data_IF_575891732462
#
_entry.id   IF_575891732462
#
_cell.length_a   1.000
_cell.length_b   1.000
_cell.length_c   1.000
_cell.angle_alpha   90.00
_cell.angle_beta   90.00
_cell.angle_gamma   90.00
#
_symmetry.space_group_name_H-M   'P 1'
#
loop_
_entity.id
_entity.type
_entity.pdbx_description
1 polymer ?
#
# COMPACT_ATOMS: atom_id res chain seq x y z
N UNK A 1 18.70 -29.79 11.70
CA UNK A 1 19.00 -28.89 12.20
C UNK A 1 19.15 -27.89 11.03
N UNK A 2 18.37 -26.81 10.76
CA UNK A 2 18.02 -25.92 9.47
C UNK A 2 18.70 -24.77 10.35
N UNK A 3 19.81 -24.04 9.01
CA UNK A 3 20.22 -22.76 9.37
C UNK A 3 19.12 -21.96 9.76
N UNK A 4 19.67 -20.78 10.94
CA UNK A 4 18.28 -19.86 11.19
C UNK A 4 19.35 -18.80 10.69
N UNK A 5 18.43 -17.61 10.89
CA UNK A 5 18.65 -16.01 10.76
C UNK A 5 19.89 -15.94 11.41
N UNK A 6 20.82 -15.52 10.28
CA UNK A 6 22.27 -14.61 10.79
C UNK A 6 22.11 -13.29 11.42
N UNK A 7 20.69 -12.40 11.10
CA UNK A 7 20.19 -11.25 11.44
C UNK A 7 19.60 -11.35 12.49
N UNK A 8 20.02 -10.87 13.97
CA UNK A 8 19.60 -10.51 15.22
C UNK A 8 18.38 -9.75 15.32
N UNK A 9 18.30 -9.05 14.77
CA UNK A 9 17.20 -7.89 14.44
C UNK A 9 16.87 -7.21 13.20
N UNK A 10 15.89 -5.90 12.87
CA UNK A 10 16.04 -5.56 11.71
C UNK A 10 17.20 -4.79 11.63
N UNK A 11 17.22 -3.75 10.44
CA UNK A 11 18.56 -2.87 10.23
C UNK A 11 17.83 -1.56 10.37
N UNK A 12 18.39 -0.88 11.35
CA UNK A 12 18.12 0.42 12.01
C UNK A 12 18.59 1.68 11.05
N UNK A 13 17.74 2.92 10.19
CA UNK A 13 18.78 3.97 9.51
C UNK A 13 17.86 5.17 10.54
N UNK A 14 18.86 5.17 10.41
CA UNK A 14 18.68 7.31 10.74
C UNK A 14 17.92 8.49 9.51
N UNK A 15 18.37 7.97 8.59
CA UNK A 15 18.53 9.20 7.48
C UNK A 15 16.57 8.37 6.90
N UNK A 16 16.20 9.70 6.29
CA UNK A 16 14.59 9.70 5.63
C UNK A 16 14.48 8.29 4.64
N UNK A 17 13.39 8.46 3.99
CA UNK A 17 13.45 7.98 2.76
C UNK A 17 13.96 8.09 1.71
N UNK A 18 14.24 7.43 0.59
CA UNK A 18 15.41 8.15 -0.63
C UNK A 18 14.76 8.66 -1.30
N UNK A 19 13.46 8.33 -1.86
CA UNK A 19 12.28 8.52 -2.92
C UNK A 19 11.52 10.17 -3.06
N UNK A 20 11.46 10.85 -1.77
CA UNK A 20 11.52 11.95 -1.62
C UNK A 20 12.70 12.97 -1.95
N UNK A 21 13.58 12.93 -1.52
CA UNK A 21 14.46 13.45 -2.42
C UNK A 21 15.10 13.18 -3.41
N UNK A 22 15.41 12.20 -3.99
CA UNK A 22 15.31 11.38 -5.36
C UNK A 22 14.47 12.43 -6.47
N UNK A 23 12.99 12.41 -6.22
CA UNK A 23 12.06 12.88 -7.21
C UNK A 23 12.76 14.19 -7.12
N UNK A 24 12.49 14.69 -6.21
CA UNK A 24 13.12 16.26 -6.12
C UNK A 24 13.91 16.74 -7.06
N UNK A 25 15.86 15.99 -7.09
CA UNK A 25 16.78 15.69 -7.41
C UNK A 25 16.31 15.64 -8.97
N UNK A 26 16.12 14.56 -9.55
CA UNK A 26 15.13 14.13 -10.44
C UNK A 26 14.03 15.35 -11.52
N UNK A 27 13.32 15.89 -10.65
CA UNK A 27 12.60 16.78 -11.26
C UNK A 27 13.45 18.26 -11.62
N UNK A 28 14.13 18.38 -10.79
CA UNK A 28 15.29 19.46 -11.57
C UNK A 28 16.21 19.36 -12.51
N UNK A 29 16.85 18.19 -12.83
CA UNK A 29 17.47 17.05 -13.60
C UNK A 29 17.19 17.31 -15.20
N UNK A 30 15.85 16.69 -14.79
CA UNK A 30 15.25 16.43 -15.86
C UNK A 30 13.75 16.70 -15.64
N UNK A 31 13.38 18.03 -16.14
CA UNK A 31 12.26 18.62 -15.49
C UNK A 31 10.54 17.80 -16.62
N UNK A 32 11.37 17.26 -18.30
CA UNK A 32 10.12 16.75 -18.88
C UNK A 32 9.99 15.02 -18.36
N UNK A 33 10.30 15.11 -17.07
CA UNK A 33 9.72 13.51 -16.58
C UNK A 33 8.09 14.20 -16.24
N UNK A 34 7.94 15.53 -15.77
CA UNK A 34 6.40 16.32 -15.82
C UNK A 34 5.66 15.63 -16.37
N UNK A 35 5.78 15.43 -18.07
CA UNK A 35 5.21 14.70 -19.26
C UNK A 35 4.79 13.44 -19.13
N UNK A 36 5.05 12.48 -18.40
CA UNK A 36 5.07 11.10 -18.08
C UNK A 36 3.44 11.13 -16.88
N UNK A 37 3.44 12.13 -16.06
CA UNK A 37 2.45 11.96 -15.21
C UNK A 37 1.07 12.23 -15.67
N UNK A 38 0.34 11.35 -15.22
CA UNK A 38 -0.66 11.19 -15.62
C UNK A 38 -1.68 10.07 -15.24
N UNK A 39 -3.03 10.04 -15.98
CA UNK A 39 -3.44 8.89 -16.00
C UNK A 39 -3.21 7.87 -17.22
N UNK A 40 -4.08 6.46 -17.55
CA UNK A 40 -4.00 5.51 -18.18
C UNK A 40 -4.99 4.43 -18.21
N UNK A 41 -6.46 4.68 -19.09
CA UNK A 41 -7.37 4.18 -19.42
C UNK A 41 -7.16 2.46 -19.78
N UNK A 42 -5.84 2.22 -20.14
CA UNK A 42 -5.60 0.98 -20.86
C UNK A 42 -5.69 0.37 -19.15
N UNK A 43 -5.31 0.45 -17.87
CA UNK A 43 -5.76 -0.06 -16.96
C UNK A 43 -7.13 -0.77 -17.08
N UNK A 44 -7.79 0.36 -16.84
CA UNK A 44 -9.03 -0.12 -16.48
C UNK A 44 -9.63 -0.75 -17.63
N UNK A 45 -9.13 -1.45 -18.98
CA UNK A 45 -9.61 -2.35 -19.87
C UNK A 45 -9.16 -3.44 -19.46
N UNK A 46 -7.71 -3.58 -19.36
CA UNK A 46 -6.84 -4.74 -18.75
C UNK A 46 -7.73 -5.20 -17.29
N UNK A 47 -8.05 -4.44 -16.61
CA UNK A 47 -9.02 -4.94 -15.75
C UNK A 47 -10.38 -5.73 -15.57
N UNK A 48 -10.91 -5.27 -16.61
CA UNK A 48 -11.73 -5.56 -16.96
C UNK A 48 -11.95 -7.28 -18.10
N UNK A 49 -10.98 -6.89 -18.97
CA UNK A 49 -10.62 -8.26 -19.86
C UNK A 49 -10.20 -9.69 -18.84
N UNK A 50 -9.22 -9.02 -17.43
CA UNK A 50 -8.88 -9.85 -16.55
C UNK A 50 -9.96 -10.34 -15.93
N UNK A 51 -10.38 -9.95 -15.38
CA UNK A 51 -12.03 -10.44 -14.45
C UNK A 51 -12.88 -10.80 -15.69
N UNK A 52 -12.93 -10.81 -16.68
CA UNK A 52 -14.11 -11.30 -17.80
C UNK A 52 -13.22 -12.80 -18.42
N UNK A 53 -12.14 -12.91 -18.03
CA UNK A 53 -11.26 -14.04 -18.29
C UNK A 53 -12.03 -14.98 -17.16
N UNK A 54 -11.48 -14.24 -16.28
CA UNK A 54 -11.69 -15.07 -15.08
C UNK A 54 -13.12 -15.79 -14.71
N UNK A 55 -14.21 -15.02 -14.72
CA UNK A 55 -15.45 -15.20 -15.21
C UNK A 55 -15.96 -16.43 -15.91
N UNK A 56 -15.97 -16.59 -17.37
CA UNK A 56 -15.36 -17.41 -18.26
C UNK A 56 -14.61 -18.12 -17.41
N UNK A 57 -13.82 -18.72 -17.21
CA UNK A 57 -12.85 -19.94 -16.65
C UNK A 57 -13.84 -20.34 -15.61
N UNK A 58 -14.51 -19.71 -14.66
CA UNK A 58 -15.15 -20.20 -13.17
C UNK A 58 -16.17 -21.03 -14.03
N UNK A 59 -16.73 -20.43 -15.09
CA UNK A 59 -18.12 -20.92 -15.23
C UNK A 59 -17.50 -22.57 -16.06
N UNK A 60 -15.87 -22.21 -16.98
CA UNK A 60 -15.73 -23.46 -17.47
C UNK A 60 -14.85 -24.92 -16.45
N UNK A 61 -14.15 -24.24 -15.44
CA UNK A 61 -13.83 -25.17 -14.60
C UNK A 61 -15.10 -26.06 -13.65
N UNK A 62 -16.27 -25.79 -13.92
CA UNK A 62 -17.29 -26.22 -12.86
C UNK A 62 -17.57 -27.50 -13.69
N UNK A 63 -17.43 -28.22 -14.45
CA UNK A 63 -17.41 -29.55 -15.39
C UNK A 63 -16.43 -30.27 -15.13
N UNK A 64 -15.45 -29.65 -14.83
CA UNK A 64 -14.03 -30.04 -14.38
C UNK A 64 -13.86 -31.26 -13.47
N UNK A 65 -12.61 -32.07 -13.59
CA UNK A 65 -12.56 -32.97 -12.33
C UNK A 65 -11.77 -32.18 -11.67
N UNK A 66 -11.07 -32.79 -10.00
CA UNK A 66 -10.57 -31.62 -9.25
C UNK A 66 -9.17 -31.70 -9.40
N UNK A 67 -8.69 -32.74 -10.36
CA UNK A 67 -7.39 -32.38 -10.21
C UNK A 67 -7.35 -31.19 -11.41
N UNK A 68 -7.85 -31.17 -12.49
CA UNK A 68 -7.74 -30.19 -13.50
C UNK A 68 -8.71 -28.64 -12.84
N UNK A 69 -9.26 -28.63 -11.91
CA UNK A 69 -9.57 -27.65 -11.48
C UNK A 69 -8.20 -26.75 -10.35
N UNK A 70 -7.82 -27.60 -9.76
CA UNK A 70 -6.02 -27.50 -8.64
C UNK A 70 -5.66 -26.91 -9.71
N UNK A 71 -5.48 -27.38 -10.76
CA UNK A 71 -4.19 -27.08 -12.10
C UNK A 71 -4.73 -25.71 -12.66
N UNK A 72 -6.35 -25.69 -13.15
CA UNK A 72 -6.00 -24.17 -13.60
C UNK A 72 -6.62 -23.13 -12.50
N UNK A 73 -6.97 -23.14 -10.90
CA UNK A 73 -6.83 -22.49 -9.91
C UNK A 73 -5.40 -22.35 -9.62
N UNK A 74 -3.90 -23.00 -10.24
CA UNK A 74 -2.62 -23.11 -9.81
C UNK A 74 -2.24 -21.70 -11.03
N UNK A 75 -2.65 -22.41 -12.04
CA UNK A 75 -1.39 -21.74 -13.36
C UNK A 75 -1.99 -20.60 -13.73
N UNK A 76 -3.63 -20.50 -13.95
CA UNK A 76 -4.73 -19.31 -14.66
C UNK A 76 -4.83 -18.68 -13.15
N UNK A 77 -5.88 -19.11 -12.40
CA UNK A 77 -6.72 -18.24 -10.98
C UNK A 77 -5.38 -17.15 -10.41
N UNK A 78 -4.76 -18.10 -9.96
CA UNK A 78 -3.06 -17.60 -9.22
C UNK A 78 -2.25 -16.37 -10.10
N UNK A 79 -2.50 -16.73 -11.03
CA UNK A 79 -1.49 -15.91 -11.94
C UNK A 79 -2.52 -14.26 -12.36
N UNK A 80 -3.69 -14.53 -12.37
CA UNK A 80 -4.22 -13.59 -12.92
C UNK A 80 -5.15 -12.95 -11.52
N UNK A 81 -5.63 -13.40 -10.53
CA UNK A 81 -6.18 -12.58 -9.45
C UNK A 81 -4.47 -11.89 -8.52
N UNK A 82 -3.63 -12.50 -8.97
CA UNK A 82 -2.58 -11.68 -8.30
C UNK A 82 -2.54 -10.19 -9.08
N UNK A 83 -2.55 -10.55 -10.32
CA UNK A 83 -2.52 -9.27 -11.47
C UNK A 83 -3.24 -8.68 -10.92
N UNK A 84 -4.65 -8.66 -10.79
CA UNK A 84 -6.32 -8.01 -10.08
C UNK A 84 -5.99 -7.19 -8.96
N UNK A 85 -4.78 -7.79 -7.91
CA UNK A 85 -4.45 -7.68 -6.91
C UNK A 85 -3.17 -6.53 -7.11
N UNK A 86 -2.44 -6.67 -8.00
CA UNK A 86 -1.73 -5.45 -8.87
C UNK A 86 -2.62 -4.39 -9.27
N UNK A 87 -3.34 -4.55 -9.59
CA UNK A 87 -4.09 -3.39 -10.46
C UNK A 87 -4.54 -2.94 -8.83
N UNK A 88 -5.12 -2.96 -7.83
CA UNK A 88 -5.09 -1.91 -6.77
C UNK A 88 -4.38 -1.14 -6.50
N UNK A 89 -3.14 -1.66 -6.84
CA UNK A 89 -1.73 -0.45 -6.78
C UNK A 89 -1.93 0.63 -8.08
N UNK A 90 -2.42 0.00 -9.15
CA UNK A 90 -2.19 1.31 -10.01
C UNK A 90 -3.47 2.18 -9.58
N UNK A 91 -5.08 1.80 -9.80
CA UNK A 91 -6.08 2.33 -9.16
C UNK A 91 -6.07 2.91 -7.63
N UNK A 92 -5.44 2.08 -6.89
CA UNK A 92 -5.11 3.33 -5.58
C UNK A 92 -4.60 4.40 -5.58
N UNK A 93 -2.92 4.62 -6.54
CA UNK A 93 -2.70 6.18 -7.47
C UNK A 93 -3.41 6.89 -8.33
N UNK A 94 -5.14 6.25 -8.25
CA UNK A 94 -5.98 6.82 -9.13
C UNK A 94 -5.70 6.92 -10.54
N UNK A 95 -4.57 5.57 -10.89
CA UNK A 95 -3.75 5.92 -12.39
C UNK A 95 -4.82 5.73 -13.32
N UNK A 96 -5.88 4.81 -13.28
CA UNK A 96 -6.90 4.14 -14.27
C UNK A 96 -7.64 5.83 -14.75
N UNK A 97 -8.38 6.44 -14.11
CA UNK A 97 -9.09 7.96 -14.74
C UNK A 97 -8.91 8.81 -14.06
N UNK A 98 -7.26 8.67 -13.17
CA UNK A 98 -7.01 10.35 -12.64
C UNK A 98 -7.83 10.95 -11.50
N UNK A 99 -7.10 11.81 -10.67
CA UNK A 99 -7.92 12.23 -9.24
C UNK A 99 -9.35 13.47 -9.47
N UNK A 100 -9.25 13.10 -10.84
CA UNK A 100 -10.66 14.15 -11.31
C UNK A 100 -11.90 13.28 -11.42
N UNK A 101 -11.21 11.94 -11.65
CA UNK A 101 -13.09 10.55 -11.45
C UNK A 101 -12.46 9.92 -10.59
N UNK A 102 -12.31 10.21 -8.84
CA UNK A 102 -12.35 9.30 -7.88
C UNK A 102 -13.37 8.02 -7.47
N UNK A 103 -14.36 8.66 -8.23
CA UNK A 103 -15.59 7.41 -8.43
C UNK A 103 -15.64 6.45 -8.89
N UNK A 104 -14.85 6.62 -10.62
CA UNK A 104 -14.43 5.57 -11.10
C UNK A 104 -13.52 4.72 -11.12
N UNK A 105 -12.41 5.07 -10.68
CA UNK A 105 -11.56 4.62 -9.74
C UNK A 105 -11.80 3.64 -8.82
N UNK A 106 -12.80 4.07 -8.01
CA UNK A 106 -13.45 3.16 -7.01
C UNK A 106 -14.23 1.99 -7.48
N UNK A 107 -15.14 2.40 -8.00
CA UNK A 107 -16.03 1.58 -8.85
C UNK A 107 -15.37 0.47 -9.73
N UNK A 108 -14.18 0.77 -10.39
CA UNK A 108 -13.34 -0.28 -11.28
C UNK A 108 -12.40 -1.19 -9.96
N UNK A 109 -11.97 -0.27 -8.32
CA UNK A 109 -11.41 -1.11 -7.87
C UNK A 109 -12.52 -1.93 -7.33
N UNK A 110 -13.88 -1.77 -7.01
CA UNK A 110 -15.02 -2.83 -6.69
C UNK A 110 -14.89 -3.92 -7.88
N UNK A 111 -14.58 -3.68 -9.06
CA UNK A 111 -14.73 -4.72 -10.38
C UNK A 111 -13.40 -5.43 -10.32
N UNK A 112 -12.32 -5.17 -10.31
CA UNK A 112 -10.78 -5.63 -9.79
C UNK A 112 -11.22 -6.85 -8.61
N UNK A 113 -11.91 -6.69 -8.22
CA UNK A 113 -12.03 -7.05 -6.83
C UNK A 113 -12.93 -8.34 -7.04
N UNK A 114 -13.61 -8.58 -7.40
CA UNK A 114 -14.73 -9.23 -7.68
C UNK A 114 -14.45 -11.00 -8.04
N UNK A 115 -13.30 -11.31 -8.27
CA UNK A 115 -12.56 -12.59 -8.88
C UNK A 115 -11.63 -12.56 -7.54
N UNK A 116 -11.29 -12.09 -6.40
CA UNK A 116 -10.33 -12.49 -5.21
C UNK A 116 -11.20 -12.95 -4.17
N UNK A 117 -12.29 -13.08 -3.97
CA UNK A 117 -13.15 -13.35 -2.79
C UNK A 117 -13.19 -13.12 -1.66
N UNK A 118 -12.44 -11.98 -1.66
CA UNK A 118 -11.90 -11.55 -0.25
C UNK A 118 -11.54 -9.64 -0.42
N UNK A 119 -12.61 -8.82 0.35
CA UNK A 119 -12.78 -7.75 0.12
C UNK A 119 -11.67 -7.02 0.54
N UNK A 120 -10.77 -6.03 -0.19
CA UNK A 120 -9.47 -5.76 0.07
C UNK A 120 -9.30 -4.44 -0.44
N UNK A 121 -10.04 -4.28 -2.33
CA UNK A 121 -9.60 -3.43 -2.73
C UNK A 121 -9.60 -1.61 -2.25
N UNK A 122 -10.55 -1.70 -0.79
CA UNK A 122 -10.54 0.05 -0.54
C UNK A 122 -9.33 -0.38 0.42
N UNK A 123 -9.52 -1.21 1.48
CA UNK A 123 -8.46 -1.10 2.28
C UNK A 123 -7.27 -1.16 2.15
N UNK A 124 -6.67 -2.15 1.09
CA UNK A 124 -5.42 -1.76 0.40
C UNK A 124 -5.10 -0.38 -0.23
N UNK A 125 -6.10 0.49 -1.16
CA UNK A 125 -5.67 1.60 -0.72
C UNK A 125 -5.06 2.62 0.50
N UNK A 126 -6.10 2.43 1.20
CA UNK A 126 -6.36 3.16 2.76
C UNK A 126 -5.19 3.22 3.56
N UNK A 127 -4.23 1.68 3.18
CA UNK A 127 -2.74 1.26 4.02
C UNK A 127 -1.70 1.69 3.31
N UNK A 128 -1.85 1.02 1.61
CA UNK A 128 -0.77 1.71 0.58
C UNK A 128 -0.12 2.74 0.36
N UNK A 129 -1.06 3.81 0.67
CA UNK A 129 -0.50 5.29 1.08
C UNK A 129 0.20 5.63 1.90
N UNK A 130 -0.01 4.90 3.21
CA UNK A 130 0.70 5.30 4.30
C UNK A 130 2.12 4.32 4.18
N UNK A 131 2.13 3.14 3.77
CA UNK A 131 2.99 2.85 3.37
C UNK A 131 3.77 3.65 2.15
N UNK A 132 3.49 4.05 0.98
CA UNK A 132 4.56 5.30 0.43
C UNK A 132 4.79 6.16 1.41
N UNK A 133 4.47 6.95 1.97
CA UNK A 133 4.29 8.23 3.02
C UNK A 133 5.49 7.73 3.82
N UNK A 134 5.19 7.04 4.58
CA UNK A 134 6.03 6.32 5.68
C UNK A 134 7.30 5.26 5.47
N UNK A 135 7.45 4.87 4.32
CA UNK A 135 8.08 3.45 4.85
C UNK A 135 9.42 3.07 5.23
N UNK A 136 9.29 2.40 5.55
CA UNK A 136 10.49 1.69 6.83
C UNK A 136 9.74 2.64 8.11
N UNK A 137 9.10 3.01 8.33
CA UNK A 137 8.84 3.88 9.52
C UNK A 137 7.92 2.59 10.74
N UNK A 138 9.01 2.74 11.68
CA UNK A 138 8.73 1.92 12.99
C UNK A 138 7.15 1.72 13.31
N UNK A 139 6.33 2.54 13.27
CA UNK A 139 5.15 2.91 13.99
C UNK A 139 4.10 3.35 12.78
N UNK A 140 4.45 3.98 11.98
CA UNK A 140 3.47 4.21 11.02
C UNK A 140 3.76 2.99 9.36
N UNK A 141 4.51 2.40 9.21
CA UNK A 141 4.45 1.93 8.02
C UNK A 141 3.77 0.62 8.04
N UNK A 142 2.64 0.04 7.76
CA UNK A 142 1.95 -0.82 7.54
C UNK A 142 2.10 -2.39 7.24
N UNK A 143 3.37 -2.44 6.44
CA UNK A 143 3.49 -3.21 5.42
C UNK A 143 4.98 -4.32 6.35
N UNK A 144 5.75 -3.45 7.30
CA UNK A 144 6.70 -3.83 8.03
C UNK A 144 6.37 -4.93 8.86
N UNK A 145 7.12 -6.34 8.92
CA UNK A 145 6.99 -7.48 9.43
C UNK A 145 7.03 -7.24 11.03
N UNK A 146 6.05 -8.13 11.88
CA UNK A 146 5.87 -7.57 13.50
C UNK A 146 7.42 -8.30 13.74
N UNK A 147 7.49 -7.85 15.06
CA UNK A 147 8.84 -9.16 15.80
C UNK A 147 8.34 -10.16 16.19
N UNK A 148 7.12 -10.39 16.44
CA UNK A 148 6.52 -11.91 16.76
C UNK A 148 6.89 -12.94 15.46
N UNK A 149 6.33 -12.02 14.68
CA UNK A 149 5.96 -12.90 12.42
C UNK A 149 7.66 -13.12 12.11
N UNK A 150 8.56 -12.20 12.48
CA UNK A 150 9.81 -12.52 12.08
C UNK A 150 10.70 -13.24 13.41
N UNK A 151 9.78 -13.58 14.28
CA UNK A 151 10.54 -14.57 15.31
C UNK A 151 9.83 -15.75 14.66
N UNK A 152 9.04 -15.91 14.34
CA UNK A 152 8.13 -17.30 14.23
C UNK A 152 8.95 -17.91 12.89
N UNK A 153 8.80 -16.79 11.95
CA UNK A 153 9.28 -17.63 10.26
C UNK A 153 10.68 -17.31 10.38
N UNK A 154 11.32 -17.69 11.47
CA UNK A 154 13.13 -17.52 11.11
C UNK A 154 13.77 -18.71 10.69
N UNK A 155 12.95 -20.18 10.61
CA UNK A 155 13.90 -20.99 10.24
C UNK A 155 13.09 -21.03 8.57
N UNK A 156 14.25 -21.56 7.88
CA UNK A 156 14.13 -22.10 6.42
C UNK A 156 12.74 -22.42 6.26
N UNK A 157 12.01 -23.80 6.85
CA UNK A 157 10.81 -24.27 6.65
C UNK A 157 9.88 -23.03 7.06
N UNK A 158 10.11 -22.21 8.10
CA UNK A 158 9.35 -21.01 8.77
C UNK A 158 9.55 -19.88 7.76
N UNK A 159 10.15 -19.92 6.74
CA UNK A 159 10.07 -18.87 5.78
C UNK A 159 8.97 -19.37 4.28
N UNK A 160 9.19 -20.43 4.17
CA UNK A 160 8.17 -21.30 3.31
C UNK A 160 6.56 -21.01 3.93
N UNK A 161 6.55 -21.13 5.38
CA UNK A 161 5.26 -20.84 5.76
C UNK A 161 4.71 -19.66 5.75
N UNK A 162 5.85 -18.67 5.66
CA UNK A 162 5.83 -17.29 5.99
C UNK A 162 4.79 -17.00 4.30
N UNK A 163 6.02 -17.40 3.29
CA UNK A 163 5.47 -16.83 2.28
C UNK A 163 3.68 -17.90 1.84
N UNK A 164 3.08 -18.88 2.29
CA UNK A 164 2.13 -19.82 2.07
C UNK A 164 0.95 -18.52 2.87
N UNK A 165 1.56 -18.16 4.72
CA UNK A 165 1.03 -17.31 5.21
C UNK A 165 0.71 -16.10 4.27
N UNK A 166 1.20 -15.45 3.42
CA UNK A 166 1.35 -14.24 3.50
C UNK A 166 0.07 -13.71 2.80
N UNK A 167 -0.92 -14.03 1.99
CA UNK A 167 -2.62 -13.82 1.76
C UNK A 167 -2.76 -13.34 3.04
N UNK A 168 -2.43 -13.76 4.11
CA UNK A 168 -3.37 -13.57 5.89
C UNK A 168 -2.84 -12.50 6.72
N UNK A 169 -1.16 -12.65 6.23
CA UNK A 169 -0.14 -11.91 6.88
C UNK A 169 -0.57 -10.14 6.57
N UNK A 170 -0.67 -10.30 5.10
CA UNK A 170 -0.48 -8.99 4.39
C UNK A 170 -2.29 -8.19 4.93
N UNK A 171 -3.02 -9.10 5.18
CA UNK A 171 -4.38 -8.71 5.16
C UNK A 171 -4.78 -8.19 6.84
N UNK A 172 -3.75 -9.16 7.73
CA UNK A 172 -4.43 -8.88 9.25
C UNK A 172 -3.20 -8.22 9.25
N UNK A 173 -1.42 -8.12 8.99
CA UNK A 173 -0.85 -7.02 9.41
C UNK A 173 -0.99 -5.13 9.95
N UNK A 174 -1.59 -4.80 8.84
CA UNK A 174 -2.04 -3.45 8.64
C UNK A 174 -2.95 -3.51 10.14
N UNK A 175 -4.03 -4.03 10.11
CA UNK A 175 -5.09 -4.06 11.09
C UNK A 175 -4.33 -4.08 12.51
N UNK A 176 -3.29 -4.74 13.00
CA UNK A 176 -2.69 -5.19 14.15
C UNK A 176 -1.98 -3.97 14.29
N UNK A 177 -0.36 -3.49 13.69
CA UNK A 177 -0.23 -2.54 13.54
C UNK A 177 -0.31 -0.52 13.64
N UNK A 178 -1.12 -0.15 12.88
CA UNK A 178 -1.82 0.70 12.05
C UNK A 178 -3.22 1.13 12.42
N UNK A 179 -3.75 0.58 13.20
CA UNK A 179 -5.70 0.38 13.35
C UNK A 179 -5.88 1.47 13.10
N UNK A 180 -6.76 1.73 11.89
CA UNK A 180 -7.73 2.33 11.59
C UNK A 180 -8.83 2.18 11.41
N UNK A 181 -10.28 3.05 11.84
CA UNK A 181 -11.80 3.08 11.94
C UNK A 181 -12.08 2.21 10.41
N UNK A 182 -12.99 1.40 10.55
CA UNK A 182 -13.86 0.90 9.57
C UNK A 182 -14.62 2.01 8.73
N UNK A 183 -14.55 2.14 7.46
CA UNK A 183 -15.24 3.51 6.96
C UNK A 183 -16.62 2.62 5.98
N UNK A 184 -17.23 3.62 5.79
CA UNK A 184 -18.82 3.44 4.92
C UNK A 184 -18.39 2.70 3.52
N UNK A 185 -17.18 2.82 3.60
CA UNK A 185 -16.86 2.27 1.80
C UNK A 185 -16.18 0.99 2.09
N UNK A 186 -15.37 0.78 3.12
CA UNK A 186 -14.94 -0.55 3.21
C UNK A 186 -16.10 -1.48 3.89
N UNK A 187 -17.10 -1.21 4.46
CA UNK A 187 -18.63 -1.93 4.45
C UNK A 187 -19.51 -1.99 3.02
N UNK A 188 -19.44 -0.99 2.44
CA UNK A 188 -19.68 -1.64 1.03
C UNK A 188 -19.07 -2.27 -0.13
N UNK A 189 -17.31 -2.50 0.22
CA UNK A 189 -16.83 -3.35 -0.53
C UNK A 189 -16.90 -4.48 -0.23
N UNK A 190 -17.62 -4.62 1.01
CA UNK A 190 -17.59 -6.39 1.92
C UNK A 190 -18.72 -6.54 1.25
N UNK A 191 -19.79 -5.83 1.51
CA UNK A 191 -21.57 -6.37 1.40
C UNK A 191 -21.10 -6.72 -0.59
N UNK A 192 -20.61 -5.56 -1.38
CA UNK A 192 -20.25 -6.42 -2.94
C UNK A 192 -19.82 -7.40 -2.97
N UNK A 193 -18.72 -7.81 -2.44
CA UNK A 193 -17.76 -8.96 -2.87
C UNK A 193 -18.52 -10.44 -2.13
N UNK A 194 -19.27 -10.50 -0.71
CA UNK A 194 -20.11 -11.78 -0.20
C UNK A 194 -21.38 -11.66 -1.22
N UNK A 195 -21.86 -10.70 -1.28
CA UNK A 195 -23.05 -10.59 -2.97
C UNK A 195 -22.54 -11.58 -3.93
N UNK A 196 -21.28 -11.11 -4.15
CA UNK A 196 -21.13 -11.51 -5.52
C UNK A 196 -20.25 -13.43 -5.77
N UNK A 197 -19.33 -13.50 -4.19
CA UNK A 197 -19.36 -14.76 -3.66
C UNK A 197 -20.11 -15.84 -3.78
N UNK A 198 -21.46 -15.19 -3.06
CA UNK A 198 -22.78 -16.01 -2.89
C UNK A 198 -23.57 -16.04 -4.08
N UNK A 199 -23.67 -15.24 -5.25
CA UNK A 199 -23.48 -15.56 -6.50
C UNK A 199 -23.04 -16.61 -6.77
N UNK A 200 -21.46 -16.82 -7.34
CA UNK A 200 -20.57 -17.23 -7.68
C UNK A 200 -20.99 -18.95 -6.79
N UNK A 201 -21.16 -19.12 -5.80
CA UNK A 201 -21.67 -20.47 -5.27
C UNK A 201 -22.37 -20.80 -5.37
N UNK A 202 -23.78 -19.79 -5.58
CA UNK A 202 -25.15 -20.32 -6.22
C UNK A 202 -25.48 -21.10 -7.61
N UNK A 203 -24.79 -20.00 -8.06
CA UNK A 203 -25.17 -20.19 -9.85
C UNK A 203 -24.20 -20.95 -10.61
N UNK A 204 -22.68 -20.82 -9.82
CA UNK A 204 -21.52 -22.01 -10.94
C UNK A 204 -21.11 -22.84 -9.74
N UNK A 205 -21.53 -22.65 -8.13
CA UNK A 205 -20.85 -23.81 -7.59
C UNK A 205 -19.84 -23.94 -6.89
N UNK A 206 -19.45 -25.23 -6.20
CA UNK A 206 -18.16 -25.02 -5.20
C UNK A 206 -16.71 -25.38 -6.18
N UNK A 207 -16.61 -25.46 -7.04
CA UNK A 207 -15.04 -25.90 -7.66
C UNK A 207 -15.28 -24.65 -8.40
N UNK A 208 -15.94 -23.92 -9.33
CA UNK A 208 -15.58 -22.42 -9.44
C UNK A 208 -15.27 -21.50 -8.51
N UNK A 209 -15.97 -21.30 -7.01
CA UNK A 209 -16.04 -20.63 -5.98
C UNK A 209 -14.46 -21.18 -5.35
N UNK A 210 -13.67 -22.17 -5.08
CA UNK A 210 -12.33 -22.94 -5.35
C UNK A 210 -11.52 -22.28 -5.99
N UNK A 211 -12.21 -22.53 -7.54
CA UNK A 211 -10.82 -21.78 -8.59
C UNK A 211 -10.46 -20.49 -8.02
N UNK A 212 -11.42 -19.14 -7.51
CA UNK A 212 -10.85 -17.97 -7.61
C UNK A 212 -10.50 -17.92 -5.89
N UNK A 213 -11.39 -18.21 -5.16
CA UNK A 213 -10.52 -18.16 -4.07
C UNK A 213 -9.59 -18.52 -3.67
N UNK A 214 -9.35 -19.90 -3.42
CA UNK A 214 -7.68 -20.20 -3.54
C UNK A 214 -6.79 -19.89 -4.77
N UNK A 215 -7.16 -19.84 -5.97
CA UNK A 215 -6.39 -18.75 -6.75
C UNK A 215 -5.98 -17.66 -5.84
N UNK A 216 -6.51 -17.02 -5.15
CA UNK A 216 -5.93 -15.94 -4.47
C UNK A 216 -5.15 -16.11 -3.57
N UNK A 217 -5.47 -17.23 -2.75
CA UNK A 217 -4.46 -17.55 -1.43
C UNK A 217 -3.31 -17.83 -2.32
N UNK A 218 -3.11 -18.53 -3.40
CA UNK A 218 -1.64 -19.45 -4.16
C UNK A 218 -1.08 -18.24 -4.80
N UNK A 219 -1.86 -17.29 -5.31
CA UNK A 219 -1.23 -16.05 -6.39
C UNK A 219 -0.61 -15.33 -5.16
N UNK A 220 -1.41 -14.96 -4.03
CA UNK A 220 -0.98 -13.94 -2.99
C UNK A 220 0.10 -14.98 -2.59
N UNK A 221 0.49 -16.17 -2.28
CA UNK A 221 1.03 -17.11 -1.31
C UNK A 221 1.91 -17.82 -2.22
N UNK A 222 1.89 -18.67 -2.22
CA UNK A 222 2.91 -19.72 -3.02
C UNK A 222 2.92 -20.18 -4.35
N UNK A 223 3.24 -18.84 -5.28
CA UNK A 223 3.24 -18.91 -6.67
C UNK A 223 4.24 -18.12 -6.78
N UNK A 224 5.02 -18.45 -8.03
CA UNK A 224 6.74 -18.22 -8.65
C UNK A 224 6.13 -16.33 -8.84
N UNK A 225 4.93 -15.68 -9.10
CA UNK A 225 4.27 -14.03 -9.05
C UNK A 225 4.57 -13.53 -7.82
N UNK A 226 3.83 -13.88 -6.88
CA UNK A 226 4.31 -13.64 -5.39
C UNK A 226 5.32 -13.19 -5.11
N UNK A 227 6.73 -13.18 -5.66
CA UNK A 227 8.20 -13.21 -5.63
C UNK A 227 8.47 -11.32 -5.52
N UNK A 228 7.17 -11.04 -5.92
CA UNK A 228 6.79 -9.53 -5.96
C UNK A 228 6.74 -9.12 -4.89
N UNK A 229 6.06 -10.08 -3.60
CA UNK A 229 6.29 -9.14 -1.98
C UNK A 229 7.13 -9.30 -1.23
N UNK A 230 8.53 -9.95 -2.14
CA UNK A 230 9.63 -10.12 -0.86
C UNK A 230 11.05 -8.86 -1.96
N UNK A 231 10.37 -9.01 -3.32
CA UNK A 231 11.39 -8.01 -4.54
C UNK A 231 11.42 -7.08 -3.56
N UNK A 232 10.47 -6.04 -2.73
CA UNK A 232 10.59 -4.63 -3.57
C UNK A 232 11.25 -4.22 -2.06
N UNK A 233 10.76 -4.33 -0.71
CA UNK A 233 11.16 -4.04 0.23
C UNK A 233 12.42 -4.48 1.55
N UNK A 234 12.52 -5.91 0.78
CA UNK A 234 13.39 -6.64 1.61
C UNK A 234 15.52 -6.85 1.16
N UNK A 235 15.64 -6.35 2.26
CA UNK A 235 16.95 -6.04 2.05
C UNK A 235 17.86 -7.45 1.44
N UNK A 236 18.18 -7.06 0.10
CA UNK A 236 19.15 -8.55 -0.65
C UNK A 236 20.31 -8.21 -0.45
N UNK A 237 20.78 -6.68 -0.98
CA UNK A 237 22.16 -5.78 -0.53
C UNK A 237 22.28 -5.00 -0.08
N UNK A 238 23.23 -5.04 1.05
CA UNK A 238 23.29 -4.31 2.14
C UNK A 238 23.38 -2.30 1.53
N UNK A 239 22.74 -1.75 2.38
CA UNK A 239 22.45 -0.34 1.55
C UNK A 239 21.13 0.20 1.09
N UNK A 240 20.66 -0.59 0.89
CA UNK A 240 19.53 -0.78 -0.53
C UNK A 240 18.50 -1.21 0.04
N UNK A 241 17.33 -0.25 0.11
CA UNK A 241 15.89 -0.51 0.80
C UNK A 241 14.64 -0.79 0.13
N UNK A 242 15.17 -0.43 -1.47
CA UNK A 242 13.83 -0.93 -2.45
C UNK A 242 14.87 -1.36 -3.79
N UNK A 243 13.95 -2.52 -4.36
CA UNK A 243 14.59 -3.08 -6.08
C UNK A 243 13.62 -2.78 -6.89
N UNK A 244 13.87 -2.51 -7.71
CA UNK A 244 13.39 -2.51 -8.92
C UNK A 244 13.13 -4.41 -9.66
N UNK A 245 12.17 -4.92 -10.06
CA UNK A 245 12.24 -6.07 -11.14
C UNK A 245 12.32 -5.73 -12.43
N UNK A 246 13.15 -6.22 -12.95
CA UNK A 246 13.22 -5.95 -14.78
C UNK A 246 13.32 -7.21 -15.36
N UNK A 247 12.07 -8.31 -15.37
CA UNK A 247 11.30 -9.33 -16.10
C UNK A 247 10.60 -9.96 -16.23
N UNK A 248 9.80 -10.78 -17.25
CA UNK A 248 8.85 -10.59 -17.98
C UNK A 248 7.55 -10.58 -17.21
N UNK A 249 7.40 -10.85 -16.02
CA UNK A 249 6.64 -10.57 -15.15
C UNK A 249 5.85 -9.41 -15.16
N UNK A 250 6.23 -8.61 -15.18
CA UNK A 250 6.08 -7.27 -15.42
C UNK A 250 4.84 -7.36 -16.34
N UNK A 251 4.76 -7.62 -18.06
CA UNK A 251 3.90 -7.60 -18.70
C UNK A 251 2.34 -8.13 -17.95
N UNK A 252 2.42 -8.67 -17.47
CA UNK A 252 1.17 -8.87 -16.64
C UNK A 252 0.88 -8.26 -14.82
N UNK A 253 1.42 -7.38 -14.61
CA UNK A 253 1.90 -6.76 -13.99
C UNK A 253 1.84 -4.95 -13.38
N UNK A 254 1.65 -4.46 -14.73
CA UNK A 254 1.15 -3.37 -14.97
C UNK A 254 2.68 -2.46 -14.73
N UNK A 255 3.51 -3.52 -14.73
CA UNK A 255 4.94 -3.04 -14.93
C UNK A 255 5.45 -2.50 -12.96
N UNK A 256 4.78 -2.90 -11.95
CA UNK A 256 5.39 -2.56 -11.06
C UNK A 256 6.35 -2.96 -10.22
N UNK A 257 7.35 -3.98 -11.22
CA UNK A 257 8.48 -4.35 -11.16
C UNK A 257 9.16 -3.13 -11.08
N UNK A 258 9.08 -1.86 -11.71
CA UNK A 258 9.57 -0.42 -12.19
C UNK A 258 9.43 -0.03 -10.78
N UNK A 259 9.79 -0.76 -9.70
CA UNK A 259 9.19 -0.29 -8.51
C UNK A 259 9.84 0.76 -7.89
N UNK A 260 11.34 1.24 -7.97
CA UNK A 260 12.25 2.46 -7.39
C UNK A 260 11.58 3.60 -8.44
N UNK A 261 11.15 3.37 -9.73
CA UNK A 261 10.51 4.42 -10.53
C UNK A 261 9.44 4.51 -9.87
N UNK A 262 8.52 3.70 -9.90
CA UNK A 262 7.21 3.87 -9.09
C UNK A 262 7.26 4.67 -7.68
N UNK A 263 8.13 4.13 -6.83
CA UNK A 263 8.23 4.97 -5.64
C UNK A 263 8.81 6.19 -5.87
N UNK A 264 9.54 6.69 -6.61
CA UNK A 264 9.70 8.22 -7.01
C UNK A 264 9.34 8.89 -7.42
N UNK A 265 7.94 8.47 -8.24
CA UNK A 265 7.32 8.73 -9.18
C UNK A 265 5.98 8.04 -9.26
N UNK A 266 5.20 8.02 -8.55
CA UNK A 266 3.59 7.40 -7.83
C UNK A 266 2.65 7.66 -9.26
N UNK A 267 2.35 8.86 -9.30
CA UNK A 267 2.01 9.27 -9.94
C UNK A 267 2.00 9.22 -11.74
N UNK A 268 3.25 8.58 -12.03
CA UNK A 268 3.40 8.05 -13.65
C UNK A 268 2.90 6.74 -13.85
N UNK A 269 1.90 6.64 -14.75
CA UNK A 269 1.22 5.57 -15.27
C UNK A 269 2.53 3.82 -15.61
N UNK A 270 2.42 3.13 -14.78
CA UNK A 270 3.40 1.67 -15.11
C UNK A 270 4.11 1.38 -16.28
N UNK A 271 3.02 1.44 -18.02
CA UNK A 271 3.53 1.48 -18.94
C UNK A 271 4.99 2.83 -18.90
N UNK A 272 4.49 3.53 -18.70
CA UNK A 272 5.40 4.61 -18.81
C UNK A 272 7.21 4.68 -17.64
N UNK A 273 7.05 3.47 -16.57
CA UNK A 273 8.01 3.83 -16.05
C UNK A 273 9.18 2.98 -17.06
N UNK A 274 9.17 2.19 -17.59
CA UNK A 274 10.43 1.97 -18.66
C UNK A 274 11.02 3.16 -19.33
N UNK A 275 10.12 4.35 -19.61
CA UNK A 275 10.67 5.54 -20.05
C UNK A 275 11.46 6.20 -19.27
N UNK A 276 10.68 6.46 -17.68
CA UNK A 276 11.19 7.32 -17.08
C UNK A 276 12.39 6.76 -16.43
N UNK A 277 12.95 5.34 -16.29
CA UNK A 277 14.21 4.93 -16.49
C UNK A 277 15.10 4.96 -17.52
N UNK A 278 14.88 5.02 -18.64
CA UNK A 278 15.85 5.70 -19.86
C UNK A 278 15.97 7.46 -19.43
N UNK A 279 14.76 7.99 -19.02
CA UNK A 279 15.56 9.44 -18.84
C UNK A 279 16.45 10.10 -17.64
N UNK A 280 16.34 9.06 -16.58
CA UNK A 280 17.13 9.11 -15.59
C UNK A 280 17.99 7.88 -15.39
N UNK A 281 18.99 7.75 -16.46
CA UNK A 281 19.76 6.70 -16.18
C UNK A 281 20.95 6.42 -15.16
N UNK A 282 21.66 7.73 -14.63
CA UNK A 282 22.36 7.86 -13.23
C UNK A 282 21.83 7.43 -11.97
N UNK A 283 20.52 7.83 -12.28
CA UNK A 283 19.71 7.55 -10.95
C UNK A 283 19.14 5.71 -10.79
N UNK A 284 19.07 4.99 -11.59
CA UNK A 284 18.61 4.12 -11.71
C UNK A 284 19.44 2.51 -12.32
N UNK A 285 20.64 2.94 -13.29
CA UNK A 285 21.37 1.71 -13.87
C UNK A 285 22.47 0.87 -12.47
N UNK A 286 22.86 2.00 -11.86
CA UNK A 286 23.73 1.18 -10.93
C UNK A 286 22.69 0.77 -9.06
N UNK A 287 21.32 0.89 -9.38
CA UNK A 287 20.90 0.30 -8.01
C UNK A 287 20.72 -1.18 -8.67
N UNK A 288 20.38 -1.82 -7.02
CA UNK A 288 20.90 -3.68 -7.31
C UNK A 288 18.97 -3.72 -7.71
N UNK A 289 18.65 -4.50 -8.73
CA UNK A 289 17.69 -5.27 -9.25
C UNK A 289 17.68 -6.47 -9.24
N UNK A 290 16.44 -7.06 -9.43
CA UNK A 290 16.38 -8.43 -9.76
C UNK A 290 15.54 -8.24 -11.16
N UNK A 291 15.78 -9.64 -11.47
CA UNK A 291 15.62 -10.30 -12.95
C UNK A 291 14.31 -11.28 -12.86
N UNK A 292 14.25 -12.26 -11.88
CA UNK A 292 13.58 -13.11 -11.63
C UNK A 292 13.01 -13.47 -10.13
N UNK A 293 11.41 -13.31 -10.13
CA UNK A 293 10.74 -13.29 -8.54
C UNK A 293 10.68 -14.80 -7.97
N UNK A 294 11.17 -15.63 -9.45
CA UNK A 294 11.26 -17.26 -8.46
C UNK A 294 12.75 -17.15 -7.79
N UNK A 295 13.39 -16.64 -8.47
CA UNK A 295 14.88 -16.38 -7.90
C UNK A 295 14.81 -15.73 -6.27
N UNK A 296 13.72 -14.81 -6.51
CA UNK A 296 14.15 -13.78 -5.26
C UNK A 296 12.99 -14.99 -3.89
N UNK A 297 12.39 -15.47 -4.53
CA UNK A 297 11.71 -16.86 -3.25
C UNK A 297 12.71 -17.58 -2.59
N UNK A 298 13.24 -18.25 -4.05
CA UNK A 298 14.22 -19.18 -3.58
C UNK A 298 15.14 -18.39 -3.04
N UNK A 299 16.06 -17.32 -2.94
CA UNK A 299 16.97 -17.02 -1.95
C UNK A 299 16.70 -16.91 -0.89
N UNK A 300 15.21 -16.26 -0.57
CA UNK A 300 14.65 -15.42 0.57
C UNK A 300 14.63 -16.79 1.27
N UNK A 301 14.29 -18.02 0.68
CA UNK A 301 14.06 -19.36 1.65
C UNK A 301 15.31 -19.94 2.34
N UNK A 302 16.40 -19.62 1.36
CA UNK A 302 17.54 -20.51 1.13
C UNK A 302 18.87 -19.92 2.01
N UNK A 303 19.16 -18.29 1.37
CA UNK A 303 19.75 -17.68 2.32
C UNK A 303 19.41 -17.38 3.57
N UNK A 304 20.29 -17.62 4.76
CA UNK A 304 20.05 -17.19 6.04
C UNK A 304 20.30 -15.91 6.60
N UNK A 305 20.81 -15.07 5.26
CA UNK A 305 21.08 -13.48 5.54
C UNK A 305 19.62 -12.99 5.60
N UNK A 306 19.08 -14.07 4.64
CA UNK A 306 17.13 -13.40 4.40
C UNK A 306 15.98 -13.66 4.83
N UNK A 307 15.26 -12.94 5.59
CA UNK A 307 13.95 -13.09 6.02
C UNK A 307 13.13 -11.85 6.63
N UNK A 308 11.89 -12.54 7.34
CA UNK A 308 11.50 -11.63 7.54
C UNK A 308 11.82 -10.01 8.22
N UNK A 309 12.92 -10.52 9.27
CA UNK A 309 13.77 -9.17 9.34
C UNK A 309 14.64 -8.24 8.27
N UNK A 310 15.14 -9.03 7.14
CA UNK A 310 15.86 -8.24 6.21
C UNK A 310 15.01 -6.98 5.60
N UNK A 311 14.43 -5.86 6.74
CA UNK A 311 13.90 -4.75 6.22
C UNK A 311 14.05 -3.68 6.78
N UNK A 312 14.41 -2.84 6.43
CA UNK A 312 15.10 -1.42 6.76
C UNK A 312 13.50 -1.37 8.24
N UNK A 313 13.92 -0.70 9.43
CA UNK A 313 13.32 0.22 10.29
C UNK A 313 13.44 1.59 10.40
N UNK A 314 13.49 2.48 10.34
CA UNK A 314 13.49 3.44 11.28
C UNK A 314 12.29 4.53 11.68
N UNK A 315 12.91 5.67 12.82
CA UNK A 315 12.38 6.31 13.36
C UNK A 315 12.20 8.00 12.73
N UNK A 316 11.32 7.85 11.95
CA UNK A 316 11.13 9.40 11.65
C UNK A 316 11.06 10.56 12.47
N UNK A 317 12.09 11.68 12.50
CA UNK A 317 11.86 12.36 13.73
C UNK A 317 10.75 13.21 14.19
N UNK A 318 9.82 12.24 15.01
CA UNK A 318 8.66 11.87 15.46
C UNK A 318 7.81 12.74 16.19
N UNK A 319 8.56 13.89 16.65
CA UNK A 319 8.30 15.11 17.59
C UNK A 319 7.72 15.99 17.07
N UNK A 320 7.61 16.28 15.31
CA UNK A 320 7.45 17.34 14.54
C UNK A 320 5.78 16.82 14.15
N UNK A 321 6.28 15.35 13.86
CA UNK A 321 4.48 14.66 13.18
C UNK A 321 3.72 14.33 14.15
N UNK A 322 3.68 13.86 15.80
CA UNK A 322 3.16 13.59 17.06
C UNK A 322 2.95 14.51 17.42
N UNK A 323 3.56 15.90 17.38
CA UNK A 323 3.20 17.23 17.49
C UNK A 323 2.24 17.80 16.53
N UNK A 324 2.51 17.52 15.02
CA UNK A 324 1.11 18.22 14.51
C UNK A 324 -0.36 17.26 14.28
N UNK A 325 0.24 15.68 14.02
CA UNK A 325 -1.13 15.18 14.74
C UNK A 325 -2.31 15.32 15.63
N UNK A 326 -1.11 15.73 16.84
CA UNK A 326 -2.09 15.82 18.16
C UNK A 326 -2.95 17.23 18.22
N UNK A 327 -1.72 18.00 17.50
CA UNK A 327 -2.26 19.71 17.24
C UNK A 327 -3.59 19.80 16.16
N UNK A 328 -3.75 18.89 15.06
CA UNK A 328 -5.03 18.36 14.67
C UNK A 328 -5.85 18.12 14.56
N UNK A 329 -5.99 16.81 16.07
CA UNK A 329 -6.27 16.14 16.84
C UNK A 329 -7.41 17.03 17.73
N UNK A 330 -6.16 17.57 18.25
CA UNK A 330 -6.82 18.30 19.32
C UNK A 330 -7.99 19.68 18.96
N UNK A 331 -7.61 20.58 17.96
CA UNK A 331 -7.82 21.25 17.10
C UNK A 331 -9.82 20.56 16.90
N UNK A 332 -9.59 19.27 16.22
CA UNK A 332 -10.70 19.10 15.62
C UNK A 332 -11.70 18.53 16.48
N UNK A 333 -11.36 18.18 18.00
CA UNK A 333 -12.13 17.95 19.20
C UNK A 333 -13.01 19.38 19.39
N UNK A 334 -11.83 19.98 19.64
CA UNK A 334 -12.00 21.12 20.34
C UNK A 334 -13.34 22.36 19.23
N UNK A 335 -13.43 21.97 18.06
CA UNK A 335 -14.17 22.74 16.98
C UNK A 335 -15.75 22.17 17.12
N UNK A 336 -15.40 20.26 17.27
CA UNK A 336 -16.61 19.56 17.42
C UNK A 336 -17.44 19.92 18.91
N UNK A 337 -16.33 20.59 19.95
CA UNK A 337 -17.05 20.71 21.17
C UNK A 337 -17.55 21.73 21.13
N UNK A 338 -17.09 22.90 20.43
CA UNK A 338 -17.47 23.93 20.61
C UNK A 338 -18.51 24.34 19.72
N UNK A 339 -19.10 23.49 18.52
CA UNK A 339 -20.28 23.07 17.74
C UNK A 339 -21.36 22.60 18.48
N UNK A 340 -20.91 21.42 19.50
CA UNK A 340 -21.95 21.01 20.21
C UNK A 340 -22.25 21.93 21.45
N UNK A 341 -21.46 22.71 21.90
CA UNK A 341 -21.68 23.84 23.12
C UNK A 341 -22.84 24.73 22.14
N UNK A 342 -22.30 25.31 20.78
CA UNK A 342 -23.19 26.10 19.81
C UNK A 342 -24.17 25.98 19.47
N UNK A 343 -24.49 24.46 19.51
CA UNK A 343 -25.79 23.84 19.06
C UNK A 343 -26.58 23.87 20.61
N UNK A 344 -26.41 23.22 21.62
CA UNK A 344 -26.97 23.65 22.95
C UNK A 344 -27.27 24.63 23.67
N UNK A 345 -25.92 25.58 23.46
CA UNK A 345 -26.95 27.21 23.91
C UNK A 345 -27.91 28.01 22.67
N UNK A 346 -28.47 27.09 21.87
CA UNK A 346 -29.20 27.63 21.11
C UNK A 346 -31.09 28.26 21.93
N UNK A 347 -30.77 27.77 23.50
CA UNK A 347 -32.36 28.30 24.37
C UNK A 347 -32.44 29.92 24.90
N UNK A 348 -31.17 30.70 25.15
CA UNK A 348 -31.44 31.97 25.72
C UNK A 348 -30.73 33.02 24.44
N UNK A 349 -31.83 33.78 24.08
CA UNK A 349 -31.40 35.28 24.07
C UNK A 349 -29.96 35.97 23.31
N UNK A 350 -29.78 35.97 22.65
CA UNK A 350 -28.86 37.33 21.86
C UNK A 350 -29.03 37.74 20.24
N UNK A 351 -28.64 39.00 19.88
CA UNK A 351 -29.67 39.24 18.51
C UNK A 351 -28.60 38.65 17.40
N UNK A 352 -29.11 38.56 16.18
CA UNK A 352 -28.79 38.29 15.45
C UNK A 352 -27.16 38.37 14.66
N UNK A 353 -26.41 37.28 14.46
CA UNK A 353 -25.21 37.35 13.80
C UNK A 353 -25.42 35.97 12.97
N UNK A 354 -24.91 36.05 11.69
CA UNK A 354 -25.42 34.47 10.83
C UNK A 354 -24.29 33.60 11.35
N UNK A 355 -24.64 31.79 11.17
CA UNK A 355 -23.73 31.13 11.95
C UNK A 355 -22.36 30.96 11.42
N UNK A 356 -22.37 31.83 10.21
CA UNK A 356 -21.32 31.53 9.48
C UNK A 356 -19.99 32.47 9.91
N UNK A 357 -20.98 34.17 10.13
CA UNK A 357 -20.38 35.29 11.01
C UNK A 357 -19.54 34.78 12.20
N UNK A 358 -20.31 34.06 13.13
CA UNK A 358 -19.94 33.62 14.45
C UNK A 358 -18.71 32.32 13.96
N UNK A 359 -18.78 31.58 12.95
CA UNK A 359 -17.64 30.83 12.99
C UNK A 359 -16.26 31.61 12.53
N UNK A 360 -16.43 32.81 11.55
CA UNK A 360 -15.38 33.67 11.06
C UNK A 360 -15.03 34.19 12.30
N UNK A 361 -15.56 35.08 13.44
CA UNK A 361 -15.82 35.68 14.05
C UNK A 361 -14.34 34.89 15.55
N UNK A 362 -14.80 33.89 15.83
CA UNK A 362 -14.37 32.87 16.75
C UNK A 362 -12.98 31.56 15.72
N UNK A 363 -12.67 31.77 14.72
CA UNK A 363 -11.45 31.56 13.85
C UNK A 363 -10.15 32.46 14.11
N UNK A 364 -11.00 33.87 13.83
CA UNK A 364 -9.89 35.47 14.49
C UNK A 364 -9.10 35.23 15.70
N UNK A 365 -10.20 34.74 16.41
CA UNK A 365 -9.87 34.90 18.33
C UNK A 365 -9.08 33.57 18.54
N UNK A 366 -9.19 32.56 17.43
CA UNK A 366 -8.09 31.18 18.07
C UNK A 366 -6.77 31.85 17.29
N UNK A 367 -6.77 32.01 15.98
CA UNK A 367 -5.31 32.38 15.78
C UNK A 367 -4.78 33.67 16.03
N UNK A 368 -5.68 34.35 17.26
CA UNK A 368 -4.61 35.75 17.53
C UNK A 368 -4.32 35.35 19.32
N UNK A 369 -4.50 33.58 19.41
CA UNK A 369 -4.16 32.78 20.53
C UNK A 369 -2.68 31.88 20.46
N UNK A 370 -2.88 31.70 18.89
CA UNK A 370 -2.03 30.53 17.94
C UNK A 370 -0.80 31.53 17.90
N UNK A 371 -0.47 32.61 17.65
CA UNK A 371 0.74 33.78 17.64
C UNK A 371 0.89 33.68 18.77
N UNK A 372 0.33 34.01 19.99
CA UNK A 372 0.98 33.88 21.34
C UNK A 372 1.86 32.73 22.03
N UNK A 373 1.58 31.11 21.41
CA UNK A 373 2.10 29.92 21.60
C UNK A 373 3.41 30.06 20.42
N UNK A 374 3.27 30.54 19.23
CA UNK A 374 4.94 30.42 18.55
C UNK A 374 6.02 30.78 18.74
N UNK A 375 5.72 32.37 19.52
CA UNK A 375 6.89 33.03 20.60
C UNK A 375 7.07 32.51 21.46
N UNK A 376 6.81 31.28 22.24
CA UNK A 376 7.47 30.84 23.09
C UNK A 376 8.50 29.59 22.47
N UNK A 377 7.52 28.55 21.31
CA UNK A 377 8.95 27.97 20.80
C UNK A 377 10.00 28.08 20.11
N UNK A 378 10.20 29.42 19.89
CA UNK A 378 11.19 30.10 19.32
C UNK A 378 12.17 30.52 20.15
N UNK A 379 11.84 30.68 21.55
CA UNK A 379 12.69 30.84 23.01
C UNK A 379 13.18 29.76 23.58
N UNK A 380 12.72 28.51 23.19
CA UNK A 380 13.09 26.94 23.41
C UNK A 380 14.09 26.64 22.39
N UNK A 381 14.56 26.98 21.13
CA UNK A 381 14.98 26.51 20.46
C UNK A 381 16.23 27.68 20.19
N UNK A 382 16.31 28.94 20.93
CA UNK A 382 17.76 29.37 21.12
C UNK A 382 18.49 29.25 22.27
N UNK A 383 17.53 28.37 23.26
CA UNK A 383 19.01 28.09 24.73
C UNK A 383 19.48 27.10 23.91
N UNK A 384 18.75 26.08 23.14
CA UNK A 384 19.60 24.52 23.13
C UNK A 384 20.92 24.99 21.81
N UNK A 385 20.73 26.13 21.57
CA UNK A 385 22.20 26.62 20.29
C UNK A 385 23.03 27.38 20.86
N UNK A 386 23.23 27.41 22.43
CA UNK A 386 24.44 27.88 23.58
C UNK A 386 25.09 27.06 23.90
N UNK A 387 25.04 25.59 24.05
CA UNK A 387 25.52 24.45 24.73
C UNK A 387 26.27 23.74 24.08
N UNK A 388 26.54 24.32 22.68
CA UNK A 388 27.78 23.06 21.56
C UNK A 388 28.78 23.58 21.49
#
# INVERSE_FOLDING_TARGET
>A
MGARLSRSDFQWVYTDEPHTTRRKEMLQKYPQIKQLMGHDWRIAAQVVVTVLIQLIMAVLVRDLQWKYVWLFTYVISGTLNHSLSISFHEIGHNLAFGNHRPLANRILGYIANLPLCIPSSVTFKKYHIDHHKFQGDDLLDPDLPTYFEAWLFQSRIGKVIYIAAQPLLYGVRPLLRVPKPLTLLEVVNLIIEFVFDGLVMYFLGRKSFVYLFFGTVLGLGLHPISGHFISEHYIFVEGYETYSYYGPMNYITYNVGYHNEHHDFPNIPGYLLPKLKKIAPDYYDNLPCHTSWIKVIIDFVRNPDLGPKSRIRRTMRSDALRANNAIDFKSKTKINEVLHDIDNNNNHQTPHLSKEERILNYKKKISGKMSDSSSTVEHMNNEHSKQE
#
